data_IF_554960050828
#
_entry.id   IF_554960050828
#
_cell.length_a   1.000
_cell.length_b   1.000
_cell.length_c   1.000
_cell.angle_alpha   90.00
_cell.angle_beta   90.00
_cell.angle_gamma   90.00
#
_symmetry.space_group_name_H-M   'P 1'
#
loop_
_entity.id
_entity.type
_entity.pdbx_description
1 polymer ?
#
# COMPACT_ATOMS: atom_id res chain seq x y z
N UNK A 1 -6.98 -10.37 -17.02
CA UNK A 1 -7.96 -10.46 -15.56
C UNK A 1 -7.05 -9.75 -14.07
N UNK A 2 -7.98 -8.43 -14.08
CA UNK A 2 -6.97 -7.47 -13.43
C UNK A 2 -7.47 -7.92 -12.26
N UNK A 3 -6.14 -7.98 -11.47
CA UNK A 3 -6.25 -8.95 -10.08
C UNK A 3 -6.16 -7.56 -8.99
N UNK A 4 -7.48 -7.83 -8.52
CA UNK A 4 -8.03 -6.69 -7.51
C UNK A 4 -8.15 -7.30 -6.03
N UNK A 5 -7.22 -6.40 -5.38
CA UNK A 5 -6.92 -7.12 -4.20
C UNK A 5 -8.40 -6.35 -2.83
N UNK A 6 -8.87 -7.53 -2.08
CA UNK A 6 -9.89 -6.55 -0.97
C UNK A 6 -10.17 -5.52 -0.56
N UNK A 7 -8.36 -5.09 -0.46
CA UNK A 7 -7.72 -3.91 0.31
C UNK A 7 -6.64 -3.48 -0.90
N UNK A 8 -6.82 -2.51 -1.72
CA UNK A 8 -5.68 -1.64 -2.72
C UNK A 8 -5.58 -0.42 -2.38
N UNK A 9 -4.68 0.04 -2.15
CA UNK A 9 -4.56 1.66 -1.81
C UNK A 9 -3.81 2.09 -2.82
N UNK A 10 -3.57 2.93 -3.45
CA UNK A 10 -2.37 3.60 -4.07
C UNK A 10 -2.27 4.99 -3.50
N UNK A 11 -0.90 5.11 -3.57
CA UNK A 11 -0.38 6.51 -2.66
C UNK A 11 -1.05 7.69 -3.64
N UNK A 12 -1.62 8.81 -3.47
CA UNK A 12 -1.79 9.98 -4.29
C UNK A 12 -0.99 10.17 -5.12
N UNK A 13 0.43 10.58 -4.61
CA UNK A 13 1.62 10.78 -5.73
C UNK A 13 2.34 9.73 -5.95
N UNK A 14 1.86 8.49 -6.04
CA UNK A 14 2.57 7.26 -6.45
C UNK A 14 3.21 7.41 -7.44
N UNK A 15 2.56 8.59 -8.14
CA UNK A 15 3.63 8.58 -10.07
C UNK A 15 4.66 9.27 -9.85
N UNK A 16 4.75 10.52 -9.08
CA UNK A 16 6.30 11.04 -8.56
C UNK A 16 6.94 10.26 -7.95
N UNK A 17 6.54 9.59 -6.95
CA UNK A 17 7.48 9.06 -5.47
C UNK A 17 8.19 7.45 -6.62
N UNK A 18 7.76 7.60 -7.73
CA UNK A 18 8.22 6.29 -8.39
C UNK A 18 9.80 6.60 -9.14
N UNK A 19 9.27 8.01 -9.48
CA UNK A 19 10.77 9.19 -9.97
C UNK A 19 11.76 8.48 -8.53
N UNK A 20 11.56 8.92 -7.95
CA UNK A 20 12.82 9.55 -6.57
C UNK A 20 12.92 8.44 -6.04
N UNK A 21 12.28 7.10 -5.71
CA UNK A 21 12.86 6.17 -5.19
C UNK A 21 13.18 5.01 -6.17
N UNK A 22 12.96 5.31 -7.61
CA UNK A 22 14.15 4.64 -8.69
C UNK A 22 12.78 3.60 -9.32
N UNK A 23 12.00 3.35 -9.21
CA UNK A 23 10.86 2.28 -9.28
C UNK A 23 9.71 2.34 -8.67
N UNK A 24 8.65 1.10 -8.67
CA UNK A 24 7.38 0.77 -8.04
C UNK A 24 7.23 -0.04 -6.55
N UNK A 25 7.06 0.91 -5.62
CA UNK A 25 7.35 -0.22 -4.29
C UNK A 25 6.14 -0.48 -4.27
N UNK A 26 5.90 -1.95 -3.64
CA UNK A 26 5.08 -2.66 -3.61
C UNK A 26 4.73 -3.34 -2.20
N UNK A 27 4.39 -3.36 -1.05
CA UNK A 27 3.34 -3.87 -0.08
C UNK A 27 2.51 -4.74 0.25
N UNK A 28 2.58 -6.20 0.15
CA UNK A 28 2.05 -7.11 0.33
C UNK A 28 1.54 -7.96 1.57
N UNK A 29 0.38 -7.76 2.35
CA UNK A 29 0.51 -8.61 3.32
C UNK A 29 -1.37 -10.13 2.90
N UNK A 30 -0.56 -11.13 3.28
CA UNK A 30 -2.08 -12.15 2.95
C UNK A 30 -3.11 -12.19 3.91
N UNK A 31 -2.37 -11.99 5.33
CA UNK A 31 -3.31 -13.09 5.88
C UNK A 31 -2.21 -11.97 7.70
N UNK A 32 -1.74 -11.25 7.76
CA UNK A 32 -0.92 -10.39 9.07
C UNK A 32 -0.16 -11.64 9.32
N UNK A 33 0.40 -12.85 9.15
CA UNK A 33 1.53 -13.78 9.39
C UNK A 33 2.69 -13.64 8.35
N UNK A 34 2.57 -13.36 7.13
CA UNK A 34 3.50 -13.01 6.06
C UNK A 34 3.11 -11.57 5.26
N UNK A 35 4.30 -10.93 4.95
CA UNK A 35 4.72 -9.96 3.91
C UNK A 35 5.54 -10.37 2.88
N UNK A 36 5.07 -9.81 1.97
CA UNK A 36 5.81 -9.49 0.32
C UNK A 36 6.13 -8.13 0.37
N UNK A 37 7.57 -7.57 0.44
CA UNK A 37 7.50 -6.22 0.33
C UNK A 37 8.75 -6.02 -0.91
N UNK A 38 8.90 -4.77 -1.63
CA UNK A 38 9.94 -4.31 -2.04
C UNK A 38 9.70 -3.57 -3.22
N UNK A 39 10.72 -3.16 -4.19
CA UNK A 39 10.95 -1.87 -5.20
C UNK A 39 10.73 -2.53 -6.40
N UNK A 40 9.89 -2.80 -7.67
CA UNK A 40 10.38 -2.93 -9.23
C UNK A 40 11.45 -1.61 -9.31
N UNK A 41 12.34 -1.90 -9.52
CA UNK A 41 13.47 -1.34 -10.11
C UNK A 41 13.45 -0.79 -11.53
N UNK A 42 13.52 0.13 -11.95
CA UNK A 42 13.35 0.83 -13.18
C UNK A 42 13.94 0.36 -14.68
N UNK A 43 13.68 -0.74 -14.72
CA UNK A 43 14.05 -1.46 -15.82
C UNK A 43 15.07 -2.61 -15.73
N UNK A 44 14.68 -3.36 -14.75
CA UNK A 44 14.67 -4.54 -13.87
C UNK A 44 13.98 -4.89 -12.78
N UNK A 45 12.51 -4.96 -13.90
CA UNK A 45 11.33 -5.85 -13.44
C UNK A 45 11.70 -7.13 -12.54
N UNK A 46 11.92 -8.46 -13.79
CA UNK A 46 12.32 -9.17 -13.41
C UNK A 46 13.61 -9.99 -12.69
N UNK A 47 14.30 -8.97 -12.57
CA UNK A 47 15.77 -9.28 -11.55
C UNK A 47 15.44 -8.16 -10.01
N UNK A 48 14.32 -7.87 -9.94
CA UNK A 48 13.96 -6.38 -8.73
C UNK A 48 13.87 -7.67 -7.70
N UNK A 49 14.71 -7.22 -6.75
CA UNK A 49 14.63 -8.57 -5.53
C UNK A 49 13.34 -7.73 -4.63
N UNK A 50 12.62 -8.87 -3.72
CA UNK A 50 11.64 -8.86 -3.03
C UNK A 50 12.09 -9.60 -1.84
N UNK A 51 11.37 -8.99 -0.78
CA UNK A 51 11.60 -9.77 0.76
C UNK A 51 10.06 -10.22 0.67
N UNK A 52 10.49 -11.94 1.04
CA UNK A 52 9.15 -12.31 1.70
C UNK A 52 9.79 -12.79 2.93
N UNK A 53 8.72 -12.13 4.39
CA UNK A 53 9.24 -12.78 5.67
C UNK A 53 7.95 -12.98 6.33
N UNK A 54 8.31 -13.69 7.47
CA UNK A 54 7.23 -14.27 8.18
C UNK A 54 7.89 -13.74 9.61
N UNK A 55 9.11 -12.75 9.10
CA UNK A 55 8.84 -12.12 10.97
C UNK A 55 7.73 -11.13 11.29
N UNK A 56 7.61 -11.55 12.48
CA UNK A 56 6.35 -10.60 13.02
C UNK A 56 6.92 -8.68 12.84
N UNK A 57 8.34 -8.34 13.20
CA UNK A 57 8.52 -7.09 13.38
C UNK A 57 8.66 -6.63 11.43
N UNK A 58 8.79 -7.33 10.81
CA UNK A 58 8.53 -7.05 9.09
C UNK A 58 7.24 -7.12 8.87
N UNK A 59 6.38 -7.97 9.06
CA UNK A 59 4.75 -8.05 9.19
C UNK A 59 4.31 -6.61 9.47
N UNK A 60 4.62 -6.62 10.82
CA UNK A 60 3.90 -4.88 11.60
C UNK A 60 4.55 -4.17 10.89
N UNK A 61 5.71 -3.82 10.36
CA UNK A 61 5.91 -2.46 9.87
C UNK A 61 5.79 -2.66 8.26
N UNK A 62 5.24 -3.47 7.52
CA UNK A 62 4.70 -3.48 6.00
C UNK A 62 3.23 -2.86 6.88
N UNK A 63 2.50 -3.45 7.27
CA UNK A 63 1.06 -3.02 8.02
C UNK A 63 1.15 -1.69 8.47
N UNK A 64 1.94 -1.13 8.57
CA UNK A 64 2.11 0.01 9.02
C UNK A 64 2.24 1.14 8.02
N UNK A 65 3.03 0.84 7.05
CA UNK A 65 3.23 1.10 5.86
C UNK A 65 1.97 1.35 4.92
N UNK A 66 1.35 0.25 4.64
CA UNK A 66 0.19 0.22 4.05
C UNK A 66 -1.09 0.76 5.17
N UNK A 67 -0.94 1.10 6.34
CA UNK A 67 -1.93 2.23 6.79
C UNK A 67 -1.80 3.83 6.65
N UNK A 68 -0.56 4.13 6.83
CA UNK A 68 0.19 5.51 6.44
C UNK A 68 -0.21 5.77 5.13
N UNK A 69 0.24 5.04 3.63
CA UNK A 69 -0.30 5.34 2.48
C UNK A 69 -1.69 5.84 2.61
N UNK A 70 -2.65 4.76 3.09
CA UNK A 70 -4.27 4.86 3.21
C UNK A 70 -4.50 6.60 4.14
N UNK A 71 -4.06 6.51 5.33
CA UNK A 71 -4.16 8.03 5.25
C UNK A 71 -3.91 9.32 4.31
N UNK A 72 -2.83 9.05 3.79
CA UNK A 72 -2.43 9.69 2.75
C UNK A 72 -3.53 9.78 1.33
N UNK A 73 -4.04 9.29 0.73
CA UNK A 73 -5.36 9.08 0.01
C UNK A 73 -6.26 9.66 0.41
N UNK A 74 -6.88 9.05 1.69
CA UNK A 74 -7.79 9.88 2.52
C UNK A 74 -7.91 11.21 2.71
N UNK A 75 -6.68 11.69 3.33
CA UNK A 75 -6.14 13.40 3.15
C UNK A 75 -6.59 13.82 2.05
N UNK A 76 -6.12 13.46 1.31
CA UNK A 76 -5.73 13.90 -0.64
C UNK A 76 -7.11 13.84 -0.77
N UNK A 77 -7.71 12.97 -0.88
CA UNK A 77 -9.74 12.74 -1.02
C UNK A 77 -10.30 13.73 -0.71
N UNK A 78 -10.03 13.78 0.71
CA UNK A 78 -11.38 14.66 1.53
C UNK A 78 -11.05 15.70 1.90
N UNK A 79 -9.57 16.39 1.84
CA UNK A 79 -9.15 17.87 2.10
C UNK A 79 -8.40 18.55 0.74
N UNK A 80 -7.27 17.93 -0.07
CA UNK A 80 -7.27 18.26 -1.30
C UNK A 80 -7.78 18.32 -2.42
N UNK A 81 -8.96 17.38 -2.77
CA UNK A 81 -9.62 17.33 -3.83
C UNK A 81 -10.90 17.70 -3.38
N UNK A 82 -11.37 17.98 -2.37
CA UNK A 82 -12.66 18.08 -1.72
C UNK A 82 -13.85 16.91 -1.85
N UNK A 83 -13.39 15.61 -2.15
CA UNK A 83 -14.36 14.76 -2.64
C UNK A 83 -14.71 13.95 -1.23
N UNK A 84 -15.97 13.26 -1.48
CA UNK A 84 -16.45 12.83 -0.61
C UNK A 84 -16.13 11.16 -0.32
N UNK A 85 -16.19 10.80 1.02
CA UNK A 85 -15.71 8.87 1.31
C UNK A 85 -16.96 8.17 0.53
N UNK A 86 -16.34 7.36 -0.79
CA UNK A 86 -17.25 6.50 -1.23
C UNK A 86 -17.71 5.22 -0.16
N UNK A 87 -18.57 4.18 -0.36
CA UNK A 87 -18.74 3.57 0.74
C UNK A 87 -17.34 2.01 0.67
N UNK A 88 -17.00 1.86 -0.61
CA UNK A 88 -15.62 0.86 -0.62
C UNK A 88 -14.90 1.79 0.43
N UNK A 89 -14.45 3.14 0.05
CA UNK A 89 -13.84 3.68 1.04
C UNK A 89 -13.60 3.57 2.59
N UNK A 90 -15.12 3.64 2.83
CA UNK A 90 -15.42 3.67 4.42
C UNK A 90 -15.32 1.98 4.56
N UNK A 91 -15.60 1.12 4.14
CA UNK A 91 -14.96 -0.25 4.26
C UNK A 91 -13.59 -0.55 4.80
N UNK A 92 -12.77 0.07 3.59
CA UNK A 92 -11.40 0.22 4.40
C UNK A 92 -11.00 0.52 5.05
N UNK A 93 -11.49 2.04 5.62
CA UNK A 93 -11.07 2.55 6.89
C UNK A 93 -11.94 1.44 8.08
N UNK A 94 -13.08 1.12 7.82
CA UNK A 94 -13.50 0.15 9.10
C UNK A 94 -12.47 -0.88 9.17
N UNK A 95 -11.90 -2.03 8.23
CA UNK A 95 -11.19 -2.23 8.28
C UNK A 95 -9.95 -2.41 8.70
N UNK A 96 -9.49 -0.94 8.25
CA UNK A 96 -8.10 -0.59 8.95
C UNK A 96 -8.25 -0.59 10.30
N UNK A 97 -8.93 0.55 10.67
CA UNK A 97 -9.24 0.95 11.71
C UNK A 97 -9.54 -0.10 13.32
N UNK A 98 -10.11 -1.17 12.26
CA UNK A 98 -10.24 -2.38 13.49
C UNK A 98 -9.01 -3.19 13.48
N UNK A 99 -7.78 -2.88 12.74
CA UNK A 99 -6.51 -3.74 12.48
C UNK A 99 -5.53 -3.28 13.66
N UNK A 100 -5.49 -3.96 14.83
CA UNK A 100 -4.20 -3.62 15.85
C UNK A 100 -3.19 -3.95 15.34
#
# INVERSE_FOLDING_TARGET
MDIVYDIQVFHPDSNQIKGKIGGESIDIIADKAEALAGIFEKGKIDHSPFIWSRNHWSVTTNRDSLRHDFYHYFFDKLYEQGQSLSTHDRQIYTFIKADD
#
